data_IF_178965601483
#
_entry.id   IF_178965601483
#
_cell.length_a   1.000
_cell.length_b   1.000
_cell.length_c   1.000
_cell.angle_alpha   90.00
_cell.angle_beta   90.00
_cell.angle_gamma   90.00
#
_symmetry.space_group_name_H-M   'P 1'
#
loop_
_entity.id
_entity.type
_entity.pdbx_description
1 polymer ?
#
# COMPACT_ATOMS: atom_id res chain seq x y z
N UNK A 1 2.39 -20.96 2.47
CA UNK A 1 2.77 -19.45 1.53
C UNK A 1 1.87 -18.77 0.43
N UNK A 2 0.68 -19.12 0.56
CA UNK A 2 -0.48 -18.75 0.33
C UNK A 2 -1.41 -18.14 0.70
N UNK A 3 -0.95 -17.24 2.03
CA UNK A 3 -2.18 -15.94 2.34
C UNK A 3 -2.10 -14.87 1.91
N UNK A 4 -3.16 -14.29 1.96
CA UNK A 4 -3.73 -13.29 1.22
C UNK A 4 -3.51 -12.04 2.31
N UNK A 5 -2.50 -10.45 1.41
CA UNK A 5 -2.25 -9.46 2.07
C UNK A 5 -3.25 -9.16 3.21
N UNK A 6 -4.29 -8.87 3.01
CA UNK A 6 -6.08 -8.61 4.36
C UNK A 6 -5.71 -9.82 5.45
N UNK A 7 -4.80 -10.93 5.40
CA UNK A 7 -5.03 -12.27 6.22
C UNK A 7 -3.67 -11.43 7.20
N UNK A 8 -2.47 -11.11 6.60
CA UNK A 8 -1.54 -10.90 7.42
C UNK A 8 -1.89 -9.43 8.10
N UNK A 9 -2.85 -8.11 7.83
CA UNK A 9 -2.90 -7.30 8.85
C UNK A 9 -4.46 -8.22 9.73
N UNK A 10 -5.22 -8.85 9.84
CA UNK A 10 -6.00 -9.71 10.70
C UNK A 10 -5.65 -10.20 11.88
N UNK A 11 -4.26 -11.05 11.25
CA UNK A 11 -3.17 -11.64 12.13
C UNK A 11 -2.17 -11.09 12.86
N UNK A 12 -2.03 -9.61 12.51
CA UNK A 12 -1.70 -8.44 13.87
C UNK A 12 -2.34 -8.69 14.88
N UNK A 13 -3.80 -8.75 14.99
CA UNK A 13 -4.42 -8.28 16.31
C UNK A 13 -4.65 -9.97 17.10
N UNK A 14 -4.10 -11.26 16.62
CA UNK A 14 -4.11 -12.33 17.11
C UNK A 14 -3.52 -12.13 18.84
N UNK A 15 -4.49 -13.44 19.20
CA UNK A 15 -3.74 -13.03 20.74
C UNK A 15 -4.54 -14.46 21.34
N UNK A 16 -3.82 -15.21 22.24
CA UNK A 16 -3.74 -16.96 22.38
C UNK A 16 -5.54 -16.28 23.67
N UNK A 17 -6.40 -16.53 23.98
CA UNK A 17 -7.06 -16.33 24.78
C UNK A 17 -7.69 -17.27 25.68
N UNK A 18 -8.09 -18.27 25.37
CA UNK A 18 -8.52 -19.98 25.70
C UNK A 18 -7.91 -21.33 25.35
N UNK A 19 -8.29 -22.16 25.72
CA UNK A 19 -7.63 -23.29 26.19
C UNK A 19 -6.26 -23.68 25.89
N UNK A 20 -5.66 -23.96 25.26
CA UNK A 20 -3.94 -24.57 25.39
C UNK A 20 -3.50 -22.78 25.19
N UNK A 21 -3.39 -21.74 26.05
CA UNK A 21 -2.35 -20.37 26.13
C UNK A 21 -0.97 -20.82 25.36
N UNK A 22 -0.26 -21.85 25.67
CA UNK A 22 1.30 -21.96 25.53
C UNK A 22 1.15 -22.08 23.99
N UNK A 23 0.33 -23.46 23.41
CA UNK A 23 0.27 -23.66 22.44
C UNK A 23 0.08 -22.12 21.25
N UNK A 24 -1.29 -22.19 21.91
CA UNK A 24 -2.02 -21.10 20.85
C UNK A 24 -0.31 -19.40 21.10
N UNK A 25 0.24 -19.27 22.12
CA UNK A 25 1.61 -18.38 21.58
C UNK A 25 2.72 -18.70 20.74
N UNK A 26 2.79 -20.23 20.85
CA UNK A 26 3.83 -20.54 20.14
C UNK A 26 3.02 -20.42 18.65
N UNK A 27 1.99 -20.75 18.45
CA UNK A 27 1.58 -20.92 17.02
C UNK A 27 1.82 -19.28 16.67
N UNK A 28 1.52 -18.23 17.33
CA UNK A 28 1.43 -16.56 16.95
C UNK A 28 2.92 -16.51 16.43
N UNK A 29 3.70 -17.17 17.30
CA UNK A 29 5.53 -16.67 17.28
C UNK A 29 5.86 -17.68 16.15
N UNK A 30 5.34 -18.76 15.26
CA UNK A 30 5.47 -19.17 13.96
C UNK A 30 4.63 -18.71 12.76
N UNK A 31 3.72 -17.52 13.41
CA UNK A 31 3.31 -17.25 12.12
C UNK A 31 3.65 -15.37 11.82
N UNK A 32 4.71 -14.86 12.85
CA UNK A 32 5.23 -13.63 12.74
C UNK A 32 6.33 -13.58 11.16
N UNK A 33 6.86 -14.29 10.87
CA UNK A 33 7.54 -13.86 10.05
C UNK A 33 6.39 -13.82 8.52
N UNK A 34 5.56 -14.54 8.45
CA UNK A 34 4.37 -14.41 7.76
C UNK A 34 4.03 -13.11 7.82
N UNK A 35 3.49 -12.60 9.36
CA UNK A 35 3.08 -11.38 9.53
C UNK A 35 3.58 -10.03 9.29
N UNK A 36 4.78 -10.27 9.46
CA UNK A 36 6.20 -8.99 9.56
C UNK A 36 7.04 -9.37 8.82
N UNK A 37 6.69 -8.96 7.09
CA UNK A 37 8.28 -9.56 6.43
C UNK A 37 9.31 -8.56 6.38
N UNK A 38 10.22 -9.22 5.99
CA UNK A 38 11.28 -8.42 6.71
C UNK A 38 11.82 -7.69 5.04
N UNK A 39 11.40 -8.16 4.21
CA UNK A 39 11.41 -7.80 2.77
C UNK A 39 9.94 -7.09 2.34
N UNK A 40 10.09 -6.05 1.68
CA UNK A 40 8.58 -5.66 1.16
C UNK A 40 8.87 -5.36 -0.10
N UNK A 41 8.26 -6.51 -0.84
CA UNK A 41 8.57 -6.25 -2.21
C UNK A 41 7.39 -5.14 -2.90
N UNK A 42 7.33 -4.66 -4.09
CA UNK A 42 6.35 -4.27 -4.71
C UNK A 42 5.08 -4.45 -4.29
N UNK A 43 4.73 -5.90 -4.35
CA UNK A 43 3.69 -7.20 -4.41
C UNK A 43 3.00 -6.56 -2.92
N UNK A 44 3.80 -6.54 -2.06
CA UNK A 44 3.31 -6.58 -1.18
C UNK A 44 2.48 -5.20 -0.54
N UNK A 45 3.53 -3.59 -0.89
CA UNK A 45 2.87 -2.19 -1.09
C UNK A 45 2.05 -2.21 -1.52
N UNK A 46 1.48 -2.76 -2.77
CA UNK A 46 0.20 -2.68 -3.44
C UNK A 46 -0.73 -3.21 -2.40
N UNK A 47 -0.65 -4.00 -2.51
CA UNK A 47 -1.66 -5.19 -1.35
C UNK A 47 -1.89 -4.31 -0.36
N UNK A 48 -0.89 -3.43 0.54
CA UNK A 48 -1.03 -2.65 1.26
C UNK A 48 -2.19 -1.24 0.58
N UNK A 49 -1.92 -1.09 -0.17
CA UNK A 49 -2.81 0.17 -0.91
C UNK A 49 -4.19 -0.50 -1.64
N UNK A 50 -4.32 -0.98 -1.93
CA UNK A 50 -5.38 -1.80 -1.97
C UNK A 50 -6.22 -2.13 -0.64
N UNK A 51 -5.78 -2.43 0.37
CA UNK A 51 -6.51 -2.57 1.79
C UNK A 51 -7.04 -1.07 1.94
N UNK A 52 -6.16 0.24 1.91
CA UNK A 52 -6.30 1.75 2.08
C UNK A 52 -7.49 1.77 0.68
N UNK A 53 -7.22 1.83 -0.14
CA UNK A 53 -8.18 2.23 -1.32
C UNK A 53 -9.57 1.20 -0.93
N UNK A 54 -9.90 -0.05 -0.29
CA UNK A 54 -11.01 -0.40 -0.11
C UNK A 54 -11.51 -0.07 1.48
N UNK A 55 -10.78 0.68 2.15
CA UNK A 55 -11.25 1.32 3.58
C UNK A 55 -11.49 2.83 2.79
N UNK A 56 -11.04 3.68 1.91
CA UNK A 56 -11.70 4.84 1.95
C UNK A 56 -13.16 4.45 0.90
N UNK A 57 -13.29 3.66 -0.33
CA UNK A 57 -14.57 3.38 -0.88
C UNK A 57 -15.78 3.08 0.18
N UNK A 58 -15.07 1.94 1.40
CA UNK A 58 -16.15 1.67 1.91
C UNK A 58 -16.71 3.21 3.14
N UNK A 59 -16.23 4.02 3.06
CA UNK A 59 -16.21 5.34 3.92
C UNK A 59 -17.16 6.31 3.47
N UNK A 60 -16.80 6.33 1.72
CA UNK A 60 -17.67 7.16 0.71
C UNK A 60 -18.76 6.97 0.95
N UNK A 61 -19.51 5.67 1.47
CA UNK A 61 -21.09 5.50 1.35
C UNK A 61 -21.84 6.40 2.72
N UNK A 62 -22.36 6.86 2.23
CA UNK A 62 -23.39 7.62 2.85
C UNK A 62 -24.23 7.29 3.91
N UNK A 63 -24.59 6.13 4.01
CA UNK A 63 -25.08 5.31 5.32
C UNK A 63 -23.93 5.24 6.14
N UNK A 64 -22.66 5.25 6.36
CA UNK A 64 -21.38 5.58 7.39
C UNK A 64 -21.01 6.56 7.68
N UNK A 65 -21.81 7.83 7.29
CA UNK A 65 -21.47 9.04 8.19
C UNK A 65 -21.66 9.14 9.50
N UNK A 66 -22.41 7.93 10.52
CA UNK A 66 -22.66 8.66 11.43
C UNK A 66 -21.96 7.13 12.09
N UNK A 67 -21.02 6.39 11.65
CA UNK A 67 -20.78 5.03 12.06
C UNK A 67 -19.14 5.68 12.89
N UNK A 68 -19.10 5.55 14.33
CA UNK A 68 -17.86 5.66 14.57
C UNK A 68 -16.86 5.00 14.45
N UNK A 69 -16.54 3.99 13.77
CA UNK A 69 -15.89 2.59 13.32
C UNK A 69 -16.27 3.06 11.86
N UNK A 70 -16.69 2.75 11.10
CA UNK A 70 -16.10 2.76 9.70
C UNK A 70 -16.60 4.08 8.90
N UNK A 71 -17.16 4.62 9.48
CA UNK A 71 -17.07 6.16 9.00
C UNK A 71 -16.19 6.97 8.90
N UNK A 72 -16.17 8.31 8.11
CA UNK A 72 -14.70 8.80 8.11
C UNK A 72 -14.30 9.35 9.20
N UNK A 73 -12.92 9.39 9.30
CA UNK A 73 -12.56 9.72 10.33
C UNK A 73 -12.65 8.99 11.71
N UNK A 74 -13.35 7.47 11.76
CA UNK A 74 -13.32 6.30 12.36
C UNK A 74 -12.13 5.52 12.68
N UNK A 75 -12.89 4.65 14.24
CA UNK A 75 -11.82 4.23 15.10
C UNK A 75 -11.25 3.06 13.97
N UNK A 76 -11.69 2.58 12.34
CA UNK A 76 -10.74 1.74 11.90
C UNK A 76 -9.72 2.22 10.72
N UNK A 77 -10.13 3.63 10.57
CA UNK A 77 -8.81 4.42 9.75
C UNK A 77 -7.56 4.85 11.05
N UNK A 78 -7.93 5.19 11.99
CA UNK A 78 -6.74 5.11 13.26
C UNK A 78 -5.86 3.83 13.09
N UNK A 79 -6.75 2.63 13.47
CA UNK A 79 -5.93 1.01 13.94
C UNK A 79 -5.24 0.69 12.36
N UNK A 80 -6.19 1.27 10.92
CA UNK A 80 -5.47 1.09 9.82
C UNK A 80 -3.84 1.68 9.54
N UNK A 81 -3.74 2.65 10.37
CA UNK A 81 -2.37 3.65 10.44
C UNK A 81 -1.56 3.16 11.12
N UNK A 82 -1.96 2.75 12.09
CA UNK A 82 -1.05 2.47 13.00
C UNK A 82 -0.53 0.46 12.78
N UNK A 83 -1.46 -0.16 12.43
CA UNK A 83 -1.21 -1.11 11.76
C UNK A 83 -0.27 -1.38 10.41
N UNK A 84 -0.32 -0.91 9.58
CA UNK A 84 0.33 -0.27 8.21
C UNK A 84 1.52 -0.16 8.76
N UNK A 85 2.05 0.52 9.68
CA UNK A 85 3.16 1.16 10.03
C UNK A 85 3.84 0.11 10.90
N UNK A 86 3.00 -1.14 11.79
CA UNK A 86 3.82 -2.15 11.86
C UNK A 86 4.05 -3.23 10.95
N UNK A 87 3.08 -3.46 9.90
CA UNK A 87 3.31 -4.59 8.73
C UNK A 87 4.65 -3.72 7.92
N UNK A 88 4.57 -2.80 7.76
CA UNK A 88 6.07 -2.09 7.24
C UNK A 88 6.95 -2.13 8.01
N UNK A 89 7.27 -1.39 9.24
CA UNK A 89 8.95 -1.79 10.04
C UNK A 89 9.07 -3.10 10.94
N UNK A 90 7.91 -3.75 11.12
CA UNK A 90 8.33 -5.02 12.14
C UNK A 90 8.42 -5.86 11.56
N UNK A 91 8.84 -6.18 10.46
CA UNK A 91 9.51 -7.18 9.82
C UNK A 91 11.10 -7.26 10.03
N UNK A 92 11.68 -5.74 10.30
CA UNK A 92 13.12 -5.08 10.85
C UNK A 92 13.07 -4.92 12.47
N UNK A 93 12.06 -4.25 12.97
CA UNK A 93 11.94 -4.03 13.97
C UNK A 93 11.08 -4.67 15.50
N UNK A 94 11.78 -5.64 15.85
CA UNK A 94 10.65 -6.77 16.66
C UNK A 94 9.93 -6.39 17.76
N UNK A 95 10.74 -4.52 18.24
CA UNK A 95 9.41 -4.04 18.91
C UNK A 95 8.02 -3.19 18.73
N UNK A 96 7.96 -3.72 17.28
CA UNK A 96 6.97 -2.81 16.94
C UNK A 96 5.87 -4.25 16.50
N UNK A 97 6.28 -5.66 17.08
CA UNK A 97 5.34 -6.74 17.17
C UNK A 97 4.52 -6.40 18.41
N UNK A 98 3.91 -5.59 18.98
CA UNK A 98 2.90 -5.56 20.07
C UNK A 98 1.36 -5.81 18.92
N UNK A 99 0.96 -6.19 19.96
CA UNK A 99 -0.81 -6.18 20.02
C UNK A 99 -1.32 -5.33 20.37
N UNK A 100 -2.31 -4.82 20.03
CA UNK A 100 -3.06 -3.62 19.87
C UNK A 100 -3.08 -2.42 20.36
N UNK A 101 -3.92 -1.20 19.58
CA UNK A 101 -3.51 -0.34 18.98
C UNK A 101 -2.53 0.43 19.63
N UNK A 102 -2.80 1.02 21.37
CA UNK A 102 -2.32 1.63 22.65
C UNK A 102 -0.91 1.18 22.45
N UNK A 103 -0.33 0.21 22.88
CA UNK A 103 1.09 -0.61 22.57
C UNK A 103 1.48 -0.42 21.77
N UNK A 104 1.27 -0.22 20.29
CA UNK A 104 1.56 -0.44 18.79
C UNK A 104 2.37 0.96 18.77
N UNK A 105 1.03 2.28 18.92
CA UNK A 105 1.20 3.77 19.07
C UNK A 105 2.58 3.84 19.72
N UNK A 106 2.23 3.21 20.78
CA UNK A 106 3.79 3.45 22.23
C UNK A 106 5.10 3.14 21.41
N UNK A 107 5.39 2.22 21.00
CA UNK A 107 6.08 1.33 20.36
C UNK A 107 6.72 2.02 19.08
N UNK A 108 5.60 2.82 18.28
CA UNK A 108 6.50 3.24 17.04
C UNK A 108 6.39 4.72 17.13
N UNK A 109 6.09 5.66 18.34
CA UNK A 109 6.33 6.69 19.15
C UNK A 109 8.02 6.49 19.27
N UNK A 110 8.37 5.45 20.41
CA UNK A 110 9.96 5.13 21.04
C UNK A 110 10.59 4.76 19.76
N UNK A 111 10.11 4.43 18.52
CA UNK A 111 11.26 4.00 17.78
C UNK A 111 10.86 5.08 16.57
N UNK A 112 10.84 6.29 16.84
CA UNK A 112 10.42 7.43 15.94
C UNK A 112 10.07 7.45 14.62
N UNK A 113 9.16 6.38 14.42
CA UNK A 113 8.06 5.95 13.42
C UNK A 113 7.27 7.43 13.23
N UNK A 114 6.71 7.51 14.31
CA UNK A 114 5.95 9.08 14.66
C UNK A 114 6.21 9.59 15.77
N UNK A 115 6.53 11.21 15.47
CA UNK A 115 6.95 12.09 15.73
C UNK A 115 5.90 11.87 17.72
N UNK A 116 6.19 12.35 18.45
CA UNK A 116 6.19 12.64 19.76
C UNK A 116 4.33 12.98 19.78
N UNK A 117 4.06 14.19 19.73
CA UNK A 117 2.72 15.60 19.49
C UNK A 117 1.78 14.32 18.36
N UNK A 118 1.56 13.61 17.00
CA UNK A 118 1.42 13.30 16.80
C UNK A 118 0.94 11.41 17.40
N UNK A 119 1.82 10.94 17.99
CA UNK A 119 1.62 10.01 18.85
C UNK A 119 0.34 10.64 20.22
N UNK A 120 0.76 11.21 20.73
CA UNK A 120 -0.41 11.72 21.35
C UNK A 120 -1.66 12.28 21.53
N UNK A 121 -1.60 12.96 19.88
CA UNK A 121 -2.86 13.51 19.54
C UNK A 121 -3.98 11.96 19.23
N UNK A 122 -3.10 10.88 18.02
CA UNK A 122 -3.65 10.03 17.95
C UNK A 122 -4.58 8.85 19.01
N UNK A 123 -3.03 8.98 19.85
CA UNK A 123 -3.86 8.50 21.72
C UNK A 123 -5.10 9.27 21.91
N UNK A 124 -4.96 9.99 22.45
CA UNK A 124 -6.29 11.20 22.22
C UNK A 124 -7.68 11.03 21.62
N UNK A 125 -7.18 11.00 20.67
CA UNK A 125 -8.64 10.39 19.13
C UNK A 125 -8.97 9.08 19.51
N UNK A 126 -8.34 7.73 19.65
CA UNK A 126 -8.75 6.90 19.70
C UNK A 126 -9.34 6.64 21.12
N UNK A 127 -8.97 7.07 21.88
CA UNK A 127 -9.40 7.09 23.56
C UNK A 127 -10.54 7.31 23.77
N UNK A 128 -10.96 8.87 22.55
CA UNK A 128 -11.93 9.41 22.55
C UNK A 128 -13.02 9.09 21.86
N UNK A 129 -12.73 8.01 20.42
CA UNK A 129 -13.95 7.74 19.60
C UNK A 129 -14.50 6.36 20.36
N UNK A 130 -13.25 5.37 21.10
CA UNK A 130 -13.61 4.38 21.95
C UNK A 130 -14.66 4.63 23.07
N UNK A 131 -14.55 5.95 23.57
CA UNK A 131 -15.57 6.24 24.60
C UNK A 131 -16.75 6.67 24.41
N UNK A 132 -16.85 7.48 23.22
CA UNK A 132 -18.46 7.66 22.46
C UNK A 132 -18.68 6.15 22.08
N UNK A 133 -18.33 5.12 21.08
CA UNK A 133 -18.65 4.27 20.85
C UNK A 133 -18.88 3.08 21.96
N UNK A 134 -18.36 2.85 23.38
CA UNK A 134 -18.77 2.53 24.55
C UNK A 134 -19.83 2.67 25.09
N UNK A 135 -20.45 4.21 25.19
CA UNK A 135 -21.38 4.80 25.66
C UNK A 135 -22.67 4.46 24.78
N UNK A 136 -22.11 4.51 23.24
CA UNK A 136 -23.69 4.02 21.82
C UNK A 136 -23.96 2.45 22.95
N UNK A 137 -22.91 1.48 22.70
CA UNK A 137 -23.67 0.15 22.84
C UNK A 137 -23.94 0.35 24.57
N UNK A 138 -23.83 0.99 25.51
CA UNK A 138 -24.18 0.79 26.54
C UNK A 138 -25.39 1.41 26.98
N UNK A 139 -26.12 2.34 25.70
CA UNK A 139 -27.19 2.58 25.99
C UNK A 139 -28.64 1.19 25.98
N UNK A 140 -28.43 0.46 24.87
CA UNK A 140 -28.99 -0.77 24.99
C UNK A 140 -28.83 -2.10 25.16
N UNK A 141 -27.07 -1.96 25.55
CA UNK A 141 -25.78 -3.21 26.04
C UNK A 141 -26.14 -3.90 24.33
N UNK A 142 -26.18 -3.30 23.09
CA UNK A 142 -26.12 -3.63 21.89
C UNK A 142 -24.50 -3.39 21.24
N UNK A 143 -23.88 -4.34 20.07
CA UNK A 143 -23.01 -4.29 19.66
C UNK A 143 -23.03 -3.00 18.63
N UNK A 144 -23.49 -1.95 18.12
CA UNK A 144 -23.89 -1.20 17.17
C UNK A 144 -22.41 0.18 17.78
N UNK A 145 -21.96 0.60 16.09
CA UNK A 145 -21.59 1.26 15.80
C UNK A 145 -21.76 2.61 15.66
N UNK A 146 -23.25 2.81 15.30
CA UNK A 146 -24.02 3.72 14.91
C UNK A 146 -24.41 4.78 15.45
N UNK A 147 -24.08 5.80 15.92
CA UNK A 147 -24.98 6.83 16.44
C UNK A 147 -26.29 7.11 16.77
N UNK A 148 -26.94 7.29 17.44
CA UNK A 148 -28.65 6.81 17.66
C UNK A 148 -29.19 7.89 17.03
N UNK A 149 -30.68 7.65 16.31
CA UNK A 149 -30.96 9.03 15.53
C UNK A 149 -32.14 9.52 16.33
N UNK A 150 -32.38 8.94 17.27
CA UNK A 150 -33.34 9.42 18.59
C UNK A 150 -32.90 10.76 19.03
N UNK A 151 -33.81 11.92 19.43
CA UNK A 151 -33.16 13.04 19.59
C UNK A 151 -32.57 12.91 21.61
N UNK A 152 -33.28 12.32 22.45
CA UNK A 152 -33.27 11.62 23.66
C UNK A 152 -31.95 10.95 23.83
N UNK A 153 -31.80 9.96 22.82
CA UNK A 153 -30.52 9.34 23.23
C UNK A 153 -29.29 9.78 22.62
N UNK A 154 -29.19 10.86 21.60
CA UNK A 154 -28.53 11.95 21.10
C UNK A 154 -28.02 12.98 22.83
N UNK A 155 -29.12 13.46 23.09
CA UNK A 155 -29.04 14.15 24.66
C UNK A 155 -28.25 13.58 25.61
N UNK A 156 -28.57 12.14 25.95
CA UNK A 156 -27.99 10.95 27.23
C UNK A 156 -26.74 10.83 26.48
N UNK A 157 -26.38 10.58 25.30
CA UNK A 157 -24.86 10.59 25.10
C UNK A 157 -24.31 11.81 25.52
N UNK A 158 -24.63 13.17 25.46
CA UNK A 158 -23.63 14.09 25.38
C UNK A 158 -23.41 14.42 27.10
N UNK A 159 -24.70 14.54 27.73
CA UNK A 159 -24.78 14.73 29.08
C UNK A 159 -23.47 13.67 29.67
N UNK A 160 -23.93 12.18 29.02
CA UNK A 160 -23.17 11.26 29.95
C UNK A 160 -21.69 10.87 29.46
N UNK A 161 -21.14 12.02 28.30
CA UNK A 161 -19.93 12.08 28.42
C UNK A 161 -19.15 13.28 28.61
N UNK A 162 -20.07 14.56 29.79
CA UNK A 162 -19.83 15.67 30.05
C UNK A 162 -19.64 16.68 29.27
N UNK A 163 -20.55 16.74 28.40
CA UNK A 163 -20.99 17.63 27.20
C UNK A 163 -22.13 18.43 27.58
N UNK A 164 -22.54 19.96 27.83
CA UNK A 164 -23.67 20.35 27.80
C UNK A 164 -24.78 20.47 26.92
N UNK A 165 -24.16 20.03 25.73
CA UNK A 165 -25.70 19.98 24.84
C UNK A 165 -25.22 18.91 23.47
N UNK A 166 -26.13 18.54 22.65
CA UNK A 166 -26.19 17.73 21.00
C UNK A 166 -24.97 18.50 20.19
N UNK A 167 -25.00 19.71 20.14
CA UNK A 167 -24.22 20.35 19.27
C UNK A 167 -22.84 20.19 19.72
N UNK A 168 -21.92 20.34 21.19
CA UNK A 168 -21.22 20.39 21.64
C UNK A 168 -20.51 19.12 21.62
N UNK A 169 -20.95 17.68 21.60
CA UNK A 169 -20.67 16.74 20.97
C UNK A 169 -20.07 16.54 19.96
N UNK A 170 -21.27 17.15 19.40
CA UNK A 170 -21.21 16.32 17.67
C UNK A 170 -20.07 17.66 17.05
N UNK A 171 -19.68 18.58 17.34
CA UNK A 171 -18.19 19.45 17.25
C UNK A 171 -17.48 18.65 17.65
N UNK A 172 -17.32 17.69 18.84
CA UNK A 172 -15.82 17.67 19.14
C UNK A 172 -15.69 15.80 18.48
N UNK A 173 -16.84 15.45 17.63
CA UNK A 173 -16.70 14.08 17.18
C UNK A 173 -16.41 14.75 15.61
N UNK A 174 -16.70 15.46 15.07
CA UNK A 174 -16.23 16.05 13.94
C UNK A 174 -14.82 16.85 13.72
N UNK A 175 -14.31 17.31 14.67
CA UNK A 175 -13.12 17.78 14.95
C UNK A 175 -11.73 16.68 14.90
N UNK A 176 -12.45 15.69 16.21
CA UNK A 176 -11.43 14.31 16.14
C UNK A 176 -11.24 13.57 14.84
N UNK A 177 -12.60 13.68 14.00
CA UNK A 177 -13.03 13.09 12.32
C UNK A 177 -11.69 13.28 11.12
N UNK A 178 -11.91 14.93 11.64
CA UNK A 178 -11.47 15.63 10.45
C UNK A 178 -10.00 15.56 10.68
N UNK A 179 -9.25 15.23 11.71
CA UNK A 179 -7.71 15.36 12.12
C UNK A 179 -7.53 14.12 11.92
N UNK A 180 -8.21 12.97 11.94
CA UNK A 180 -7.82 11.91 11.60
C UNK A 180 -7.73 11.50 10.14
N UNK A 181 -8.52 12.23 9.94
CA UNK A 181 -8.92 12.13 8.03
C UNK A 181 -7.42 12.95 7.55
N UNK A 182 -7.19 13.43 7.90
CA UNK A 182 -5.75 14.44 7.31
C UNK A 182 -4.68 13.45 7.86
N UNK A 183 -4.69 12.65 8.47
CA UNK A 183 -3.28 12.10 9.09
C UNK A 183 -3.40 10.73 8.47
N UNK A 184 -4.74 10.03 8.43
CA UNK A 184 -5.20 8.65 7.24
C UNK A 184 -4.73 9.37 5.91
N UNK A 185 -5.41 10.37 5.63
CA UNK A 185 -4.74 10.43 3.95
C UNK A 185 -3.61 10.90 3.71
N UNK A 186 -2.64 11.63 4.62
CA UNK A 186 -1.11 11.61 4.65
C UNK A 186 -0.35 10.02 4.22
N UNK A 187 -0.98 8.84 5.02
CA UNK A 187 -0.73 7.31 5.23
C UNK A 187 -0.15 6.74 3.84
N UNK A 188 0.63 6.17 3.75
CA UNK A 188 0.95 5.65 1.88
C UNK A 188 1.28 7.15 0.67
N UNK A 189 0.97 8.35 1.35
CA UNK A 189 1.08 9.47 0.14
C UNK A 189 2.53 9.90 -0.16
N UNK A 190 3.66 9.10 1.00
CA UNK A 190 4.98 9.60 1.05
C UNK A 190 5.50 8.08 0.18
N UNK A 191 5.01 7.52 -0.13
CA UNK A 191 5.16 6.42 -1.44
C UNK A 191 4.90 6.93 -2.59
N UNK A 192 4.68 8.00 -3.15
CA UNK A 192 4.33 8.71 -4.31
C UNK A 192 2.70 8.37 -4.70
N UNK A 193 2.06 8.14 -3.62
CA UNK A 193 0.28 8.50 -4.06
C UNK A 193 0.13 10.08 -4.91
N UNK A 194 0.13 9.92 -6.01
CA UNK A 194 -0.37 10.64 -7.26
C UNK A 194 -1.92 10.42 -6.77
N UNK A 195 -2.82 10.93 -6.56
CA UNK A 195 -4.21 10.27 -7.05
C UNK A 195 -4.63 9.96 -8.74
N UNK A 196 -5.32 8.94 -8.42
CA UNK A 196 -6.24 7.98 -9.92
C UNK A 196 -5.92 9.75 -10.50
N UNK A 197 -5.54 9.85 -11.55
CA UNK A 197 -5.60 10.76 -13.16
C UNK A 197 -6.96 10.32 -13.17
N UNK A 198 -7.70 11.61 -12.81
CA UNK A 198 -9.08 11.25 -14.24
C UNK A 198 -8.89 11.50 -15.34
N UNK A 199 -8.84 10.25 -16.08
CA UNK A 199 -8.54 9.93 -17.43
C UNK A 199 -9.82 10.08 -17.53
N UNK A 200 -11.23 10.56 -17.62
CA UNK A 200 -11.80 11.61 -18.43
C UNK A 200 -11.33 12.62 -18.53
N UNK A 201 -10.97 13.74 -18.32
CA UNK A 201 -10.23 15.06 -18.79
C UNK A 201 -8.71 14.59 -19.35
N UNK A 202 -8.72 14.43 -20.37
CA UNK A 202 -7.29 14.95 -21.06
C UNK A 202 -7.01 16.03 -20.91
N UNK A 203 -5.47 16.49 -20.93
CA UNK A 203 -4.48 17.40 -20.48
C UNK A 203 -4.67 17.92 -22.28
N UNK A 204 -5.69 19.17 -22.76
CA UNK A 204 -5.45 20.12 -23.15
C UNK A 204 -5.37 21.18 -22.37
N UNK A 205 -4.48 22.04 -22.27
CA UNK A 205 -3.75 22.88 -23.21
C UNK A 205 -2.42 23.54 -22.80
N UNK A 206 -1.20 23.27 -23.33
CA UNK A 206 -0.62 24.97 -23.59
C UNK A 206 0.53 25.49 -22.75
N UNK A 207 1.72 24.45 -22.91
CA UNK A 207 2.98 25.36 -23.15
C UNK A 207 4.05 24.44 -23.25
N UNK A 208 4.81 24.84 -23.90
CA UNK A 208 5.31 25.30 -25.23
C UNK A 208 6.42 25.20 -25.98
N UNK A 209 6.42 24.62 -27.29
CA UNK A 209 7.83 25.00 -28.39
C UNK A 209 9.29 24.14 -28.21
N UNK A 210 9.40 23.33 -28.74
CA UNK A 210 10.90 22.18 -29.02
C UNK A 210 10.61 21.47 -29.80
N UNK A 211 10.63 21.10 -30.75
CA UNK A 211 10.86 20.22 -31.85
C UNK A 211 11.55 18.95 -31.29
N UNK A 212 10.79 17.96 -31.55
CA UNK A 212 11.69 16.34 -31.99
C UNK A 212 10.95 15.71 -32.13
N UNK A 213 10.46 15.44 -33.88
CA UNK A 213 10.95 14.33 -34.67
C UNK A 213 10.41 13.07 -34.21
N UNK A 214 9.47 12.18 -35.23
CA UNK A 214 8.83 11.45 -35.06
C UNK A 214 9.56 10.25 -34.55
N UNK A 215 8.90 9.61 -33.75
CA UNK A 215 9.14 8.56 -32.83
C UNK A 215 9.02 7.46 -34.23
N UNK A 216 10.45 6.71 -33.90
CA UNK A 216 10.45 5.51 -35.18
C UNK A 216 9.20 4.45 -35.35
N UNK A 217 8.75 4.92 -36.35
CA UNK A 217 7.75 3.75 -36.41
C UNK A 217 8.36 1.99 -35.91
N UNK A 218 7.39 1.70 -34.76
CA UNK A 218 8.20 0.25 -34.85
C UNK A 218 8.30 -0.63 -35.83
N UNK A 219 9.71 -1.08 -35.26
CA UNK A 219 9.83 -2.21 -36.42
C UNK A 219 9.23 -3.40 -36.81
N UNK A 220 9.29 -4.24 -37.87
CA UNK A 220 8.16 -5.03 -37.92
C UNK A 220 8.37 -6.52 -36.74
N UNK A 221 9.53 -6.55 -36.49
CA UNK A 221 9.91 -7.19 -34.95
C UNK A 221 9.18 -7.18 -33.82
N UNK A 222 9.54 -5.55 -33.85
CA UNK A 222 8.45 -5.02 -32.14
C UNK A 222 7.16 -5.16 -32.75
N UNK A 223 6.61 -4.92 -33.63
CA UNK A 223 5.08 -4.89 -34.05
C UNK A 223 4.51 -6.32 -34.01
N UNK A 224 5.59 -7.28 -34.61
CA UNK A 224 5.07 -8.54 -34.03
C UNK A 224 5.00 -9.40 -32.75
N UNK A 225 6.26 -8.42 -31.97
CA UNK A 225 6.20 -8.89 -30.66
C UNK A 225 4.89 -8.37 -29.68
N UNK A 226 4.31 -7.35 -30.62
CA UNK A 226 3.48 -6.65 -29.67
C UNK A 226 1.79 -7.18 -29.96
N UNK A 227 1.59 -7.82 -31.26
CA UNK A 227 0.54 -8.49 -31.60
C UNK A 227 0.74 -9.73 -30.84
N UNK A 228 1.90 -10.49 -30.31
CA UNK A 228 2.00 -11.80 -29.68
C UNK A 228 1.49 -11.51 -28.36
N UNK A 229 2.39 -10.70 -27.74
CA UNK A 229 1.84 -10.59 -26.47
C UNK A 229 0.20 -10.20 -26.20
N UNK A 230 -0.46 -9.45 -27.02
CA UNK A 230 -1.64 -8.85 -27.20
C UNK A 230 -2.51 -10.00 -27.15
N UNK A 231 -2.52 -11.59 -27.88
CA UNK A 231 -2.82 -12.39 -28.10
C UNK A 231 -2.34 -13.23 -27.19
N UNK A 232 -1.48 -13.41 -25.67
CA UNK A 232 -1.16 -14.30 -25.14
C UNK A 232 -2.53 -14.21 -24.05
N UNK A 233 -2.71 -15.47 -23.70
CA UNK A 233 -3.48 -15.98 -22.38
C UNK A 233 -3.48 -14.92 -21.59
N UNK A 234 -2.12 -14.68 -20.91
CA UNK A 234 -1.80 -14.49 -19.73
C UNK A 234 -2.57 -12.70 -19.67
N UNK A 235 -2.54 -12.40 -20.75
CA UNK A 235 -2.75 -11.01 -21.30
C UNK A 235 -3.92 -10.64 -21.59
N UNK A 236 -4.75 -11.77 -22.13
CA UNK A 236 -6.36 -12.16 -22.55
C UNK A 236 -7.07 -12.31 -21.44
N UNK A 237 -6.67 -13.13 -20.44
CA UNK A 237 -7.23 -13.68 -19.22
C UNK A 237 -7.02 -12.56 -18.07
N UNK A 238 -6.50 -11.41 -18.19
CA UNK A 238 -6.24 -9.96 -17.10
C UNK A 238 -7.71 -9.29 -16.99
N UNK A 239 -8.13 -9.55 -15.32
CA UNK A 239 -9.14 -8.41 -15.22
C UNK A 239 -9.36 -7.07 -15.57
N UNK A 240 -10.03 -6.31 -15.37
CA UNK A 240 -10.59 -5.10 -15.91
C UNK A 240 -9.29 -4.11 -15.14
N UNK A 241 -9.19 -3.92 -13.91
CA UNK A 241 -7.89 -3.36 -13.35
C UNK A 241 -6.04 -3.85 -14.05
N UNK A 242 -6.12 -4.87 -14.09
CA UNK A 242 -4.83 -5.61 -14.99
C UNK A 242 -4.62 -5.11 -16.22
N UNK A 243 -5.65 -5.02 -17.12
CA UNK A 243 -6.09 -4.75 -18.14
C UNK A 243 -5.88 -3.15 -18.30
N UNK A 244 -6.31 -2.13 -17.62
CA UNK A 244 -6.01 -0.94 -17.64
C UNK A 244 -4.64 -0.85 -17.21
N UNK A 245 -3.81 -0.82 -16.68
CA UNK A 245 -2.62 -1.28 -15.81
C UNK A 245 -1.37 -1.79 -17.05
N UNK A 246 -1.47 -2.79 -17.61
CA UNK A 246 -1.26 -2.93 -18.58
C UNK A 246 -0.83 -2.18 -20.07
N UNK A 247 -2.55 -1.79 -20.36
CA UNK A 247 -2.38 -1.08 -21.72
C UNK A 247 -1.71 0.34 -21.05
N UNK A 248 -2.13 0.65 -19.84
CA UNK A 248 -0.96 2.23 -19.29
C UNK A 248 0.52 1.94 -19.31
N UNK A 249 0.83 0.87 -18.88
CA UNK A 249 2.39 0.72 -19.01
C UNK A 249 3.04 0.64 -20.55
N UNK A 250 2.71 -0.30 -20.96
CA UNK A 250 2.75 -0.87 -22.24
C UNK A 250 3.28 0.74 -23.35
N UNK A 251 2.60 1.60 -23.83
CA UNK A 251 3.35 2.52 -24.67
C UNK A 251 4.53 3.18 -23.33
N UNK A 252 4.56 3.53 -22.26
CA UNK A 252 5.45 4.36 -21.45
C UNK A 252 6.80 3.26 -21.71
N UNK A 253 6.77 2.59 -21.82
CA UNK A 253 7.97 0.96 -21.77
C UNK A 253 8.91 1.35 -23.28
N UNK A 254 7.90 1.62 -24.35
CA UNK A 254 8.24 1.36 -25.58
C UNK A 254 9.00 2.64 -25.60
N UNK A 255 8.24 3.93 -25.04
CA UNK A 255 9.02 5.44 -25.55
C UNK A 255 10.15 5.10 -24.64
N UNK A 256 10.58 4.37 -23.17
CA UNK A 256 11.80 4.26 -22.49
C UNK A 256 12.70 3.78 -23.15
N UNK A 257 12.21 2.46 -23.82
CA UNK A 257 13.28 1.72 -24.94
C UNK A 257 13.48 2.95 -26.05
N UNK A 258 13.02 3.37 -26.10
CA UNK A 258 13.12 4.16 -27.82
C UNK A 258 14.70 5.31 -27.61
N UNK A 259 14.35 5.80 -26.22
CA UNK A 259 15.60 6.76 -25.85
C UNK A 259 16.89 5.70 -25.03
N UNK A 260 17.06 4.43 -25.46
CA UNK A 260 18.26 4.16 -25.34
C UNK A 260 19.02 3.65 -26.45
N UNK A 261 20.45 3.59 -26.25
CA UNK A 261 21.08 3.23 -27.19
C UNK A 261 21.16 2.02 -27.88
N UNK A 262 20.05 1.24 -27.60
CA UNK A 262 20.09 -0.02 -28.52
C UNK A 262 18.57 -0.15 -28.37
N UNK A 263 17.24 0.36 -28.99
CA UNK A 263 16.08 0.28 -28.76
C UNK A 263 15.27 -0.92 -29.05
N UNK A 264 15.66 -1.32 -30.45
CA UNK A 264 14.88 -2.55 -30.74
C UNK A 264 15.20 -3.98 -29.65
N UNK A 265 16.17 -3.65 -28.91
CA UNK A 265 17.05 -4.66 -27.79
C UNK A 265 16.05 -4.61 -26.96
N UNK A 266 16.02 -3.82 -26.60
CA UNK A 266 15.40 -2.84 -25.37
C UNK A 266 13.56 -3.27 -25.39
N UNK A 267 13.42 -2.81 -26.37
CA UNK A 267 11.46 -3.16 -26.24
C UNK A 267 11.21 -4.55 -26.68
N UNK A 268 11.99 -5.53 -27.66
CA UNK A 268 11.56 -6.42 -27.29
C UNK A 268 11.88 -7.75 -26.01
N UNK A 269 12.53 -7.15 -25.36
CA UNK A 269 13.26 -7.49 -24.19
C UNK A 269 11.77 -6.86 -23.09
N UNK A 270 11.90 -5.72 -22.78
CA UNK A 270 10.76 -5.63 -22.05
C UNK A 270 9.19 -5.90 -22.38
N UNK A 271 8.77 -5.91 -23.29
CA UNK A 271 8.02 -6.83 -24.48
C UNK A 271 7.55 -8.35 -23.40
N UNK A 272 8.52 -8.90 -23.74
CA UNK A 272 9.36 -10.35 -22.75
C UNK A 272 9.16 -10.31 -21.42
N UNK A 273 9.08 -9.05 -20.99
CA UNK A 273 9.16 -9.15 -19.32
C UNK A 273 7.73 -8.78 -19.03
N UNK A 274 7.19 -8.08 -19.93
CA UNK A 274 5.36 -8.07 -19.52
C UNK A 274 4.65 -9.01 -19.65
N UNK A 275 5.00 -10.06 -20.33
CA UNK A 275 4.80 -11.25 -20.57
C UNK A 275 4.87 -12.20 -19.25
N UNK A 276 6.13 -12.42 -18.86
CA UNK A 276 6.49 -13.06 -17.93
C UNK A 276 5.64 -12.09 -16.70
N UNK A 277 5.16 -11.03 -16.52
CA UNK A 277 4.79 -10.65 -15.09
C UNK A 277 3.44 -10.20 -15.59
N UNK A 278 2.84 -10.65 -16.54
CA UNK A 278 1.25 -10.26 -16.98
C UNK A 278 -0.19 -10.82 -15.82
N UNK A 279 0.71 -11.61 -15.05
CA UNK A 279 -0.14 -12.38 -13.86
C UNK A 279 0.02 -11.52 -12.63
N UNK A 280 0.82 -10.58 -12.61
CA UNK A 280 1.38 -9.81 -11.41
C UNK A 280 0.75 -8.76 -11.35
N UNK A 281 -0.32 -8.13 -11.02
CA UNK A 281 -0.60 -6.71 -11.10
C UNK A 281 0.12 -5.30 -10.43
N UNK A 282 1.13 -5.98 -9.61
CA UNK A 282 1.88 -5.02 -8.68
C UNK A 282 2.96 -4.37 -9.68
N UNK A 283 3.85 -5.81 -9.98
CA UNK A 283 4.71 -5.07 -11.55
C UNK A 283 4.12 -4.09 -12.23
N UNK A 284 2.95 -4.38 -13.11
CA UNK A 284 1.91 -3.56 -13.85
C UNK A 284 1.87 -2.08 -13.32
N UNK A 285 1.28 -2.37 -12.06
CA UNK A 285 1.11 -0.75 -11.65
C UNK A 285 2.12 0.07 -11.17
N UNK A 286 3.63 -0.75 -10.81
CA UNK A 286 4.78 -0.05 -10.81
C UNK A 286 5.60 0.41 -11.93
N UNK A 287 5.11 -0.21 -13.09
CA UNK A 287 5.45 0.63 -14.33
C UNK A 287 5.08 0.82 -15.02
N UNK A 288 3.73 1.44 -14.81
CA UNK A 288 3.37 1.80 -15.08
C UNK A 288 2.84 3.79 -14.33
N UNK A 289 3.31 3.36 -13.23
CA UNK A 289 3.23 4.79 -12.18
C UNK A 289 4.88 5.41 -12.11
N UNK A 290 5.96 4.32 -12.16
CA UNK A 290 7.04 5.07 -12.03
C UNK A 290 8.35 4.97 -13.10
N UNK A 291 8.36 6.51 -13.46
CA UNK A 291 9.16 6.52 -14.65
C UNK A 291 10.34 6.12 -14.81
N UNK A 292 12.05 6.60 -13.20
CA UNK A 292 12.57 6.21 -12.88
C UNK A 292 12.94 4.69 -13.18
N UNK A 293 11.68 3.70 -13.01
CA UNK A 293 11.82 2.32 -13.19
C UNK A 293 12.37 2.05 -14.81
N UNK A 294 11.04 2.14 -15.77
CA UNK A 294 11.02 2.00 -16.86
C UNK A 294 12.42 2.89 -17.59
N UNK A 295 12.86 3.49 -17.38
CA UNK A 295 14.05 4.42 -17.85
C UNK A 295 15.19 3.40 -17.44
N UNK A 296 15.50 3.42 -16.13
CA UNK A 296 16.76 2.10 -15.43
C UNK A 296 16.18 0.76 -16.04
N UNK A 297 15.06 0.33 -16.39
CA UNK A 297 14.62 -1.11 -17.07
C UNK A 297 15.09 -1.03 -18.61
N UNK A 298 14.64 0.43 -19.30
CA UNK A 298 14.89 0.08 -20.48
C UNK A 298 16.78 0.25 -20.58
N UNK A 299 17.52 0.68 -19.62
CA UNK A 299 18.56 0.62 -20.40
C UNK A 299 19.16 -0.19 -20.05
N UNK A 300 19.01 -1.03 -18.72
CA UNK A 300 19.49 -2.42 -18.30
C UNK A 300 19.47 -3.38 -19.49
N UNK A 301 17.89 -3.37 -20.31
CA UNK A 301 18.05 -4.65 -21.17
C UNK A 301 18.53 -3.79 -22.71
N UNK A 302 19.05 -2.28 -22.60
CA UNK A 302 19.55 -1.87 -23.76
C UNK A 302 21.05 -2.78 -23.56
N UNK A 303 21.40 -2.99 -22.82
CA UNK A 303 23.07 -2.87 -22.14
C UNK A 303 23.65 -4.38 -22.17
N UNK A 304 22.58 -5.56 -21.26
CA UNK A 304 22.51 -6.67 -21.46
C UNK A 304 21.83 -7.61 -21.26
N UNK A 305 21.95 -8.43 -22.49
CA UNK A 305 20.99 -9.58 -22.28
C UNK A 305 20.92 -10.52 -21.62
N UNK A 306 21.86 -10.52 -21.03
CA UNK A 306 22.03 -11.64 -19.89
C UNK A 306 21.67 -10.96 -18.97
N UNK A 307 21.37 -9.85 -18.35
CA UNK A 307 20.22 -9.37 -17.21
C UNK A 307 19.04 -9.40 -17.51
N UNK A 308 18.97 -8.71 -18.99
CA UNK A 308 17.79 -8.94 -19.38
C UNK A 308 16.81 -10.34 -19.07
N UNK A 309 17.70 -11.01 -19.35
CA UNK A 309 17.14 -12.56 -19.22
C UNK A 309 17.25 -13.43 -18.26
N UNK A 310 17.38 -13.15 -17.07
CA UNK A 310 17.59 -13.18 -15.78
C UNK A 310 16.44 -12.27 -15.24
N UNK A 311 16.33 -11.18 -15.51
CA UNK A 311 15.06 -10.23 -14.66
C UNK A 311 13.67 -11.25 -15.42
N UNK A 312 13.84 -11.57 -16.50
CA UNK A 312 12.39 -12.10 -17.29
C UNK A 312 11.96 -13.40 -16.69
N UNK A 313 13.23 -14.28 -16.34
CA UNK A 313 13.21 -15.33 -15.72
C UNK A 313 12.86 -15.21 -14.25
N UNK A 314 13.63 -14.30 -13.37
CA UNK A 314 13.07 -13.92 -12.09
C UNK A 314 12.59 -12.90 -11.86
N UNK A 315 11.33 -12.04 -11.88
CA UNK A 315 10.72 -11.32 -11.76
C UNK A 315 10.91 -10.13 -9.98
N UNK A 316 11.30 -11.33 -9.85
CA UNK A 316 11.68 -10.68 -8.18
C UNK A 316 12.99 -9.78 -8.18
N UNK A 317 14.11 -10.30 -8.92
CA UNK A 317 14.76 -9.72 -9.47
C UNK A 317 14.01 -8.04 -9.89
N UNK A 318 13.13 -7.44 -10.31
CA UNK A 318 13.00 -6.50 -10.15
C UNK A 318 12.61 -5.27 -8.92
N UNK A 319 12.70 -5.71 -7.87
CA UNK A 319 12.52 -5.46 -6.85
C UNK A 319 14.46 -4.99 -6.26
N UNK A 320 14.89 -5.74 -6.70
CA UNK A 320 16.04 -5.15 -6.32
C UNK A 320 16.68 -4.20 -7.51
N UNK A 321 16.54 -4.62 -8.61
CA UNK A 321 17.17 -3.74 -9.70
C UNK A 321 16.35 -1.99 -9.72
N UNK A 322 14.95 -2.05 -9.15
CA UNK A 322 14.55 -0.49 -9.01
C UNK A 322 14.58 0.03 -7.47
N UNK A 323 15.25 -0.96 -6.68
CA UNK A 323 15.35 -0.17 -5.00
C UNK A 323 16.98 0.65 -5.82
N UNK A 324 17.01 2.07 -5.33
CA UNK A 324 17.92 3.20 -5.50
C UNK A 324 19.36 3.48 -4.66
N UNK A 325 18.49 2.16 -3.70
CA UNK A 325 19.66 1.92 -2.55
C UNK A 325 20.83 0.97 -3.05
N UNK A 326 20.20 -0.09 -3.95
CA UNK A 326 21.59 -0.88 -4.51
C UNK A 326 22.29 -0.53 -4.93
N UNK A 327 22.23 1.03 -5.89
CA UNK A 327 23.32 1.51 -6.53
C UNK A 327 24.12 2.12 -5.50
N UNK A 328 24.20 2.24 -4.30
CA UNK A 328 24.98 2.80 -3.38
C UNK A 328 26.08 1.80 -2.90
N UNK A 329 25.82 0.47 -3.04
CA UNK A 329 26.40 -0.60 -2.16
C UNK A 329 27.19 -1.57 -3.40
N UNK A 330 28.08 -1.02 -4.28
CA UNK A 330 28.70 -2.47 -5.12
C UNK A 330 29.75 -3.15 -4.03
N UNK A 331 28.88 -4.27 -3.35
CA UNK A 331 29.44 -4.78 -2.49
C UNK A 331 30.81 -5.68 -2.82
N UNK A 332 31.76 -5.61 -2.01
CA UNK A 332 32.74 -5.85 -2.07
C UNK A 332 32.57 -7.34 -1.83
N UNK A 333 33.41 -8.75 -1.85
CA UNK A 333 33.38 -9.94 -2.00
C UNK A 333 33.45 -9.81 -0.66
N UNK A 334 33.87 -9.42 0.65
CA UNK A 334 33.70 -9.41 1.87
C UNK A 334 32.62 -8.35 2.27
N UNK A 335 31.84 -8.05 2.00
CA UNK A 335 30.69 -7.47 2.04
C UNK A 335 29.43 -8.26 1.81
N UNK A 336 29.40 -8.85 0.62
CA UNK A 336 28.56 -10.12 -0.28
C UNK A 336 28.79 -11.41 1.20
N UNK A 337 29.91 -11.61 1.64
CA UNK A 337 30.02 -12.90 2.19
C UNK A 337 29.50 -12.59 4.02
N UNK A 338 29.65 -11.31 4.20
CA UNK A 338 28.88 -11.12 5.53
C UNK A 338 27.42 -10.50 5.47
N UNK A 339 26.94 -10.27 4.48
CA UNK A 339 25.65 -10.43 4.06
C UNK A 339 24.61 -11.93 3.58
N UNK A 340 25.29 -12.37 3.10
CA UNK A 340 25.59 -14.16 3.03
C UNK A 340 24.93 -14.69 4.32
N UNK A 341 26.07 -14.46 5.41
CA UNK A 341 25.96 -14.97 6.63
C UNK A 341 25.07 -14.74 7.45
N UNK A 342 24.51 -13.32 7.25
CA UNK A 342 23.14 -12.93 7.93
C UNK A 342 22.02 -12.62 7.55
N UNK A 343 21.82 -13.36 6.04
CA UNK A 343 21.06 -13.88 5.59
C UNK A 343 20.69 -15.32 6.37
N UNK A 344 21.87 -16.23 5.65
CA UNK A 344 21.60 -17.70 6.43
C UNK A 344 21.70 -17.82 8.35
N UNK A 345 21.65 -16.68 9.14
CA UNK A 345 21.47 -17.25 10.35
C UNK A 345 20.20 -16.77 10.58
#
# INVERSE_FOLDING_TARGET
REGRDWERYAWIKAAAVAGDVDAGRQLIENLRPFVYRRYLDFTAIEGLRDLKGRIDQEVDRKDLADNLKLGPGGIRELEFAVQLAQLIRGGREASLRVSGFLPALAALAASGVVDADTAQQLHGHYGFLRRVENRVQMLRDEQTHSLPTAPTDRLRLALTLGYADLPALQAAIDAVRAEVQVLFAATLDGAGHRPPLDLARGPNSDQAAGGRELSPEPTASVRAAINALLAALPVRRMDTRGRERFERALPLLLQAAAATPAPEAAALGLLRLLHAIAGRPSYLALLAERRGARERLADVFARSGFLADRVIAHPLLLDDLLDARVDAEVLSDAGFSAMLQRALA
#
